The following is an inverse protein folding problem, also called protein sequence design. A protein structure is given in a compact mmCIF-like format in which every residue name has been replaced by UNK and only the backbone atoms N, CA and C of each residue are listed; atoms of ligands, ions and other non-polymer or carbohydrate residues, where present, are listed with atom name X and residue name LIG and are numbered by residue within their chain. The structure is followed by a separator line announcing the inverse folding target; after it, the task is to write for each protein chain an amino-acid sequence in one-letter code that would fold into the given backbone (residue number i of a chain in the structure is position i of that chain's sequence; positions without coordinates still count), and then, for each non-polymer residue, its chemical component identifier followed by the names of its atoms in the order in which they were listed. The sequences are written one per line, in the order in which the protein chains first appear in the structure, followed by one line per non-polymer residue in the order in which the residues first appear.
data_IF_805465235428
#
_entry.id   IF_805465235428
#
_cell.length_a   1.000
_cell.length_b   1.000
_cell.length_c   1.000
_cell.angle_alpha   90.00
_cell.angle_beta   90.00
_cell.angle_gamma   90.00
#
_symmetry.space_group_name_H-M   'P 1'
#
loop_
_entity.id
_entity.type
_entity.pdbx_description
1 polymer ?
#
# COMPACT_ATOMS: atom_id res chain seq x y z
N UNK A 1 4.25 -7.95 -14.59
CA UNK A 1 3.22 -6.84 -15.33
C UNK A 1 3.02 -5.77 -14.82
N UNK A 2 2.96 -5.78 -13.55
CA UNK A 2 2.22 -4.62 -12.63
C UNK A 2 3.80 -4.17 -12.25
N UNK A 3 5.15 -4.76 -12.29
CA UNK A 3 6.23 -4.42 -11.57
C UNK A 3 6.43 -3.35 -12.50
N UNK A 4 6.66 -3.53 -14.51
CA UNK A 4 7.24 -2.49 -14.91
C UNK A 4 5.93 -1.33 -15.51
N UNK A 5 4.70 -1.65 -14.85
CA UNK A 5 4.13 -0.33 -15.20
C UNK A 5 3.07 -0.47 -13.43
N UNK A 6 3.62 0.27 -12.81
CA UNK A 6 2.95 0.27 -11.70
C UNK A 6 1.67 0.86 -11.03
N UNK A 7 1.63 1.88 -11.88
CA UNK A 7 0.21 2.27 -12.38
C UNK A 7 -1.20 1.58 -12.65
N UNK A 8 -0.70 0.02 -12.51
CA UNK A 8 -1.67 -0.47 -13.57
C UNK A 8 -2.59 -1.21 -12.10
N UNK A 9 -3.93 -1.32 -12.03
CA UNK A 9 -5.07 -1.94 -11.23
C UNK A 9 -5.43 -3.25 -11.63
N UNK A 10 -5.30 -3.61 -12.76
CA UNK A 10 -5.60 -4.59 -13.06
C UNK A 10 -4.81 -5.13 -14.76
N UNK A 11 -4.81 -6.18 -14.90
CA UNK A 11 -3.90 -6.87 -16.44
C UNK A 11 -5.02 -8.01 -17.02
N UNK A 12 -5.25 -7.58 -18.24
CA UNK A 12 -6.21 -8.60 -19.24
C UNK A 12 -5.39 -9.25 -20.04
N UNK A 13 -4.96 -10.71 -20.40
CA UNK A 13 -4.08 -11.20 -21.35
C UNK A 13 -4.88 -12.19 -21.98
N UNK A 14 -4.45 -12.80 -23.44
CA UNK A 14 -5.25 -13.76 -24.44
C UNK A 14 -4.22 -14.99 -24.58
N UNK A 15 -4.47 -15.98 -23.59
CA UNK A 15 -3.76 -17.09 -24.42
C UNK A 15 -4.39 -17.82 -25.80
N UNK A 16 -3.69 -17.61 -26.32
CA UNK A 16 -4.03 -17.94 -28.36
C UNK A 16 -3.64 -19.32 -28.31
N UNK A 17 -4.54 -20.12 -28.93
CA UNK A 17 -3.86 -21.38 -29.91
C UNK A 17 -4.62 -21.49 -31.19
N UNK A 18 -4.57 -22.40 -32.56
CA UNK A 18 -4.72 -22.45 -33.73
C UNK A 18 -6.55 -22.75 -33.43
N UNK A 19 -6.84 -22.84 -32.29
CA UNK A 19 -8.33 -22.85 -32.77
C UNK A 19 -9.03 -22.35 -31.20
N UNK A 20 -8.45 -22.20 -30.60
CA UNK A 20 -9.15 -21.93 -28.72
C UNK A 20 -8.07 -20.61 -28.47
N UNK A 21 -9.06 -19.58 -27.66
CA UNK A 21 -8.51 -18.36 -27.20
C UNK A 21 -9.59 -18.22 -25.61
N UNK A 22 -8.98 -18.25 -24.29
CA UNK A 22 -9.41 -17.61 -23.48
C UNK A 22 -8.63 -16.14 -22.81
N UNK A 23 -9.29 -15.87 -22.51
CA UNK A 23 -8.81 -14.39 -21.77
C UNK A 23 -8.44 -14.66 -19.92
N UNK A 24 -7.23 -14.27 -19.68
CA UNK A 24 -7.39 -13.91 -18.17
C UNK A 24 -7.32 -12.52 -17.94
N UNK A 25 -7.55 -12.79 -16.53
CA UNK A 25 -7.53 -11.52 -15.81
C UNK A 25 -6.42 -11.61 -14.83
N UNK A 26 -5.96 -10.61 -14.40
CA UNK A 26 -4.63 -10.56 -13.19
C UNK A 26 -5.40 -9.31 -12.47
N UNK A 27 -5.52 -9.40 -10.98
CA UNK A 27 -5.55 -7.93 -10.24
C UNK A 27 -5.01 -8.75 -9.55
N UNK A 28 -5.37 -7.51 -8.05
CA UNK A 28 -4.58 -7.93 -6.62
C UNK A 28 -5.10 -9.02 -6.17
N UNK A 29 -6.35 -9.32 -6.49
CA UNK A 29 -7.06 -10.83 -5.45
C UNK A 29 -6.91 -12.08 -6.36
N UNK A 30 -6.21 -12.34 -7.04
CA UNK A 30 -5.62 -13.17 -7.95
C UNK A 30 -5.83 -12.83 -9.66
N UNK A 31 -5.65 -14.25 -10.24
CA UNK A 31 -6.29 -14.74 -11.22
C UNK A 31 -7.27 -14.74 -11.61
N UNK A 32 -8.46 -14.55 -12.48
CA UNK A 32 -9.84 -14.89 -13.19
C UNK A 32 -9.70 -15.61 -14.82
N UNK A 33 -10.16 -16.34 -15.16
CA UNK A 33 -9.91 -16.71 -16.71
C UNK A 33 -11.69 -16.73 -17.06
N UNK A 34 -11.44 -17.20 -18.21
CA UNK A 34 -13.00 -17.22 -19.35
C UNK A 34 -12.29 -19.14 -19.47
N UNK A 35 -12.99 -19.76 -19.37
CA UNK A 35 -13.46 -20.49 -19.93
C UNK A 35 -12.97 -20.85 -21.57
N UNK A 36 -12.41 -22.10 -22.14
CA UNK A 36 -11.58 -21.95 -23.46
C UNK A 36 -12.37 -22.46 -24.24
N UNK A 37 -12.52 -20.97 -25.22
CA UNK A 37 -13.40 -20.75 -26.70
C UNK A 37 -12.91 -20.87 -27.43
N UNK A 38 -13.76 -21.72 -28.46
CA UNK A 38 -13.18 -22.47 -29.62
C UNK A 38 -13.83 -21.21 -30.95
N UNK A 39 -12.58 -20.55 -31.33
CA UNK A 39 -12.76 -19.18 -31.98
C UNK A 39 -13.30 -19.41 -33.20
N UNK A 40 -13.12 -20.60 -33.71
CA UNK A 40 -14.27 -20.92 -35.71
C UNK A 40 -15.70 -21.07 -34.54
N UNK A 41 -16.31 -21.37 -33.66
CA UNK A 41 -17.80 -21.38 -33.09
C UNK A 41 -17.72 -19.74 -32.80
N UNK A 42 -16.88 -19.16 -32.39
CA UNK A 42 -17.51 -18.28 -31.48
C UNK A 42 -16.46 -16.62 -31.83
N UNK A 43 -16.97 -16.26 -33.52
CA UNK A 43 -15.68 -15.66 -34.31
C UNK A 43 -15.81 -13.98 -33.71
N UNK A 44 -17.42 -13.61 -33.58
CA UNK A 44 -17.89 -12.60 -32.58
C UNK A 44 -17.09 -12.13 -31.49
N UNK A 45 -17.04 -13.15 -30.49
CA UNK A 45 -16.54 -13.10 -29.33
C UNK A 45 -15.13 -12.77 -29.50
N UNK A 46 -14.43 -14.19 -30.28
CA UNK A 46 -12.93 -13.55 -30.85
C UNK A 46 -12.54 -12.16 -30.89
N UNK A 47 -13.36 -11.58 -31.61
CA UNK A 47 -13.12 -10.17 -32.10
C UNK A 47 -13.14 -8.96 -31.20
N UNK A 48 -14.40 -9.37 -29.88
CA UNK A 48 -14.42 -8.51 -29.01
C UNK A 48 -13.26 -8.97 -28.00
N UNK A 49 -12.56 -10.32 -27.83
CA UNK A 49 -11.56 -10.17 -27.18
C UNK A 49 -10.42 -9.59 -27.41
N UNK A 50 -10.05 -9.52 -28.55
CA UNK A 50 -8.94 -8.76 -29.13
C UNK A 50 -9.27 -7.38 -29.33
N UNK A 51 -10.21 -6.57 -29.50
CA UNK A 51 -10.61 -5.59 -28.85
C UNK A 51 -10.80 -4.74 -27.50
N UNK A 52 -11.14 -5.51 -26.85
CA UNK A 52 -10.77 -5.19 -25.91
C UNK A 52 -9.44 -5.38 -25.19
N UNK A 53 -8.68 -6.04 -25.39
CA UNK A 53 -6.90 -5.75 -24.98
C UNK A 53 -6.54 -5.11 -25.71
N UNK A 54 -6.62 -5.05 -26.97
CA UNK A 54 -5.83 -3.47 -27.79
C UNK A 54 -6.58 -2.33 -27.72
N UNK A 55 -7.74 -2.07 -26.57
CA UNK A 55 -8.01 -0.92 -26.57
C UNK A 55 -7.05 0.46 -26.41
N UNK A 56 -7.39 1.71 -26.74
CA UNK A 56 -6.65 2.77 -26.23
C UNK A 56 -7.44 3.52 -24.89
N UNK A 57 -8.49 2.83 -24.48
CA UNK A 57 -8.40 3.85 -23.11
C UNK A 57 -8.28 3.02 -22.16
N UNK A 58 -7.56 4.15 -21.18
CA UNK A 58 -6.59 3.46 -20.03
C UNK A 58 -7.62 2.79 -19.36
N UNK A 59 -8.53 2.97 -18.81
CA UNK A 59 -9.24 2.70 -17.73
C UNK A 59 -9.22 0.80 -18.28
N UNK A 60 -10.05 1.02 -19.55
CA UNK A 60 -10.35 -0.78 -20.18
C UNK A 60 -8.77 -1.58 -19.95
N UNK A 61 -8.00 -0.58 -19.78
CA UNK A 61 -6.22 -1.59 -19.84
C UNK A 61 -6.44 -1.87 -18.67
N UNK A 62 -6.84 -1.38 -17.42
CA UNK A 62 -6.67 -1.44 -16.32
C UNK A 62 -5.52 -0.26 -15.82
N UNK A 63 -5.43 0.84 -16.40
CA UNK A 63 -4.29 1.69 -16.08
C UNK A 63 -5.17 2.79 -14.75
N UNK A 64 -4.63 3.62 -13.91
CA UNK A 64 -5.20 4.10 -13.15
C UNK A 64 -4.77 5.66 -13.75
N UNK A 65 -5.87 6.15 -14.14
CA UNK A 65 -6.25 7.08 -15.07
C UNK A 65 -5.89 8.83 -14.35
N UNK A 66 -5.93 8.61 -12.83
CA UNK A 66 -5.62 9.36 -12.18
C UNK A 66 -3.94 9.47 -12.32
N UNK A 67 -3.05 9.06 -12.91
CA UNK A 67 -1.85 9.06 -12.79
C UNK A 67 -1.30 9.22 -13.98
N UNK A 68 -0.93 10.67 -14.53
CA UNK A 68 -1.32 10.99 -15.90
C UNK A 68 0.62 11.16 -16.46
N UNK A 69 1.30 10.94 -17.33
CA UNK A 69 2.42 10.88 -17.77
C UNK A 69 2.36 11.73 -19.03
N UNK A 70 3.71 12.86 -18.89
CA UNK A 70 4.09 13.46 -20.20
C UNK A 70 4.96 12.93 -20.93
N UNK A 71 4.95 12.64 -22.19
CA UNK A 71 6.02 12.00 -23.29
C UNK A 71 6.37 12.77 -23.82
N UNK A 72 7.60 13.43 -23.92
CA UNK A 72 8.25 13.81 -25.43
C UNK A 72 9.41 13.13 -25.98
N UNK A 73 9.38 12.81 -27.46
CA UNK A 73 10.18 12.10 -27.76
C UNK A 73 10.21 10.64 -27.37
N UNK A 74 9.39 9.95 -27.24
CA UNK A 74 9.00 8.98 -26.74
C UNK A 74 9.24 8.26 -25.27
N UNK A 75 10.05 9.67 -24.60
CA UNK A 75 10.24 9.26 -23.29
C UNK A 75 9.07 10.07 -22.28
N UNK A 76 9.03 9.41 -21.11
CA UNK A 76 8.41 10.22 -20.37
C UNK A 76 9.75 11.06 -19.47
N UNK A 77 8.51 12.41 -19.32
CA UNK A 77 9.64 13.22 -18.90
C UNK A 77 8.85 14.23 -17.58
N UNK A 78 7.54 13.94 -17.53
CA UNK A 78 6.70 14.41 -16.35
C UNK A 78 5.75 13.42 -16.16
N UNK A 79 5.26 13.53 -14.56
CA UNK A 79 3.75 13.75 -14.58
C UNK A 79 3.24 13.73 -13.35
N UNK A 80 1.75 13.54 -13.28
CA UNK A 80 1.12 14.31 -12.29
C UNK A 80 -0.09 13.29 -11.95
N UNK A 81 -0.03 12.96 -10.63
CA UNK A 81 -1.07 12.31 -9.28
C UNK A 81 -2.33 13.04 -8.99
N UNK A 82 -3.59 12.98 -9.45
CA UNK A 82 -4.66 13.93 -9.24
C UNK A 82 -5.71 13.07 -8.09
N UNK A 83 -5.88 13.53 -7.70
CA UNK A 83 -6.33 13.01 -6.37
C UNK A 83 -7.99 13.88 -5.86
N UNK A 84 -8.89 12.88 -5.52
CA UNK A 84 -10.24 13.55 -4.82
C UNK A 84 -9.69 13.32 -3.26
N UNK A 85 -9.57 14.26 -2.76
CA UNK A 85 -9.39 14.60 -0.93
C UNK A 85 -10.66 14.16 0.04
N UNK A 86 -10.40 12.91 0.15
CA UNK A 86 -11.77 12.16 1.09
C UNK A 86 -12.06 13.48 2.86
N UNK A 87 -10.88 14.02 2.67
CA UNK A 87 -11.07 14.74 4.03
C UNK A 87 -11.79 16.22 3.53
N UNK A 88 -11.68 17.06 2.43
CA UNK A 88 -12.30 17.83 2.35
C UNK A 88 -13.25 18.48 1.43
N UNK A 89 -14.65 18.23 1.65
CA UNK A 89 -15.49 18.26 0.62
C UNK A 89 -15.55 17.66 -0.52
N UNK A 90 -14.71 16.89 -0.43
CA UNK A 90 -14.04 15.54 -2.17
C UNK A 90 -13.12 17.08 -3.01
N UNK A 91 -12.69 17.85 -2.56
CA UNK A 91 -11.52 18.70 -3.21
C UNK A 91 -10.87 18.35 -4.51
N UNK A 92 -10.50 18.03 -4.87
CA UNK A 92 -9.68 17.86 -6.43
C UNK A 92 -7.94 18.41 -5.90
N UNK A 93 -7.17 17.57 -5.79
CA UNK A 93 -5.84 18.03 -5.32
C UNK A 93 -5.15 17.09 -6.73
N UNK A 94 -3.82 18.21 -6.51
CA UNK A 94 -2.93 17.56 -8.05
C UNK A 94 -1.65 17.92 -7.55
N UNK A 95 -0.81 16.51 -7.59
CA UNK A 95 0.51 16.55 -7.35
C UNK A 95 1.55 16.45 -8.23
N UNK A 96 2.99 16.92 -8.29
CA UNK A 96 3.52 16.68 -9.54
C UNK A 96 4.37 16.07 -9.40
N UNK A 97 4.51 14.76 -10.26
CA UNK A 97 6.03 13.70 -9.80
C UNK A 97 6.85 14.41 -10.43
N UNK A 98 8.24 14.28 -8.53
CA UNK A 98 9.17 14.28 -9.21
C UNK A 98 10.12 13.93 -9.63
N UNK A 99 9.81 12.25 -9.12
CA UNK A 99 10.47 10.88 -10.18
C UNK A 99 9.28 10.71 -11.09
N UNK A 100 9.89 10.08 -12.41
CA UNK A 100 9.13 9.46 -12.92
C UNK A 100 8.39 7.58 -12.74
N UNK A 101 9.56 7.29 -12.22
CA UNK A 101 9.47 5.82 -10.94
C UNK A 101 9.05 6.10 -9.94
N UNK A 102 8.31 5.16 -8.99
CA UNK A 102 8.07 4.89 -7.82
C UNK A 102 9.59 4.87 -7.14
N UNK A 103 9.25 5.37 -5.91
CA UNK A 103 10.40 5.11 -5.06
C UNK A 103 10.37 4.10 -4.48
N UNK A 104 8.82 3.26 -4.31
CA UNK A 104 8.85 1.81 -3.98
C UNK A 104 7.84 1.25 -4.74
N UNK A 105 8.17 0.22 -4.37
CA UNK A 105 7.11 -0.44 -5.47
C UNK A 105 6.98 -1.90 -5.43
N UNK A 106 6.41 -2.80 -4.33
CA UNK A 106 5.90 -4.34 -3.99
C UNK A 106 5.93 -5.03 -5.34
N UNK A 107 6.93 -5.88 -5.76
CA UNK A 107 6.43 -6.63 -6.84
C UNK A 107 5.61 -7.84 -7.21
N UNK A 108 5.25 -8.14 -5.49
CA UNK A 108 4.46 -9.35 -5.56
C UNK A 108 2.91 -8.97 -6.38
N UNK A 109 2.43 -10.27 -7.28
CA UNK A 109 1.40 -9.98 -8.15
C UNK A 109 0.33 -9.55 -7.10
N UNK A 110 0.18 -10.66 -6.34
CA UNK A 110 -1.44 -10.67 -5.21
C UNK A 110 -1.39 -9.93 -3.59
N UNK A 111 -2.36 -9.62 -3.02
CA UNK A 111 -1.90 -8.93 -2.08
C UNK A 111 -2.08 -7.33 -2.02
N UNK A 112 -1.09 -6.76 -1.13
CA UNK A 112 -1.30 -5.52 -0.62
C UNK A 112 -0.38 -4.23 -2.43
N UNK A 113 0.50 -5.07 -2.92
CA UNK A 113 0.41 -4.19 -3.77
C UNK A 113 1.40 -2.99 -3.63
N UNK A 114 1.66 -2.52 -3.08
CA UNK A 114 2.27 -0.99 -2.42
C UNK A 114 2.94 -0.42 -3.40
N UNK A 115 2.57 0.80 -3.59
CA UNK A 115 3.33 1.86 -4.59
C UNK A 115 3.73 2.70 -3.98
N UNK A 116 4.44 3.74 -3.71
CA UNK A 116 5.07 4.90 -3.28
C UNK A 116 5.68 5.90 -4.40
N UNK A 117 4.95 6.85 -4.45
CA UNK A 117 5.18 8.04 -5.31
C UNK A 117 6.13 9.24 -4.26
N UNK A 118 7.10 9.94 -5.04
CA UNK A 118 7.82 11.39 -4.72
C UNK A 118 7.09 12.13 -5.74
N UNK A 119 6.37 13.08 -4.80
CA UNK A 119 5.54 13.77 -5.98
C UNK A 119 5.86 15.14 -4.80
N UNK A 120 5.64 16.40 -5.09
CA UNK A 120 5.31 17.90 -4.94
C UNK A 120 3.62 18.20 -4.97
N UNK A 121 3.51 18.85 -3.44
CA UNK A 121 2.22 19.63 -4.06
C UNK A 121 2.41 21.12 -4.55
N UNK A 122 1.37 21.37 -5.15
CA UNK A 122 1.19 22.43 -6.01
C UNK A 122 0.70 23.87 -5.61
N UNK A 123 0.41 23.03 -4.16
CA UNK A 123 -0.53 24.07 -3.02
C UNK A 123 0.82 24.89 -2.03
N UNK A 124 1.33 25.86 -2.07
CA UNK A 124 2.03 25.80 -0.94
C UNK A 124 2.76 26.88 -1.59
N UNK A 125 3.57 27.68 -0.37
CA UNK A 125 4.39 28.94 -0.58
C UNK A 125 5.21 27.94 0.87
N UNK A 126 6.81 27.73 1.02
CA UNK A 126 7.32 27.44 -0.41
C UNK A 126 7.17 25.70 -0.54
N UNK A 127 6.65 25.17 -1.61
CA UNK A 127 6.32 23.86 -2.10
C UNK A 127 6.45 22.61 -1.22
N UNK A 128 6.03 21.59 -0.82
CA UNK A 128 6.40 20.95 -0.20
C UNK A 128 6.29 19.76 -0.68
N UNK A 129 7.35 18.51 -0.38
CA UNK A 129 7.66 17.42 -1.37
C UNK A 129 6.61 16.10 -0.34
N UNK A 130 6.12 15.43 -0.78
CA UNK A 130 5.38 14.67 0.06
C UNK A 130 5.33 13.44 -1.01
N UNK A 131 5.29 12.13 0.20
CA UNK A 131 5.04 10.80 -0.49
C UNK A 131 3.52 10.19 -0.66
N UNK A 132 3.32 9.82 -1.85
CA UNK A 132 1.92 9.49 -1.89
C UNK A 132 1.48 7.98 -2.22
N UNK A 133 1.03 7.34 -1.32
CA UNK A 133 1.11 5.61 -1.49
C UNK A 133 -0.11 5.03 -1.42
N UNK A 134 -0.18 4.14 -2.66
CA UNK A 134 -1.17 3.31 -2.94
C UNK A 134 -0.85 1.94 -2.88
N UNK A 135 -1.87 1.53 -1.86
CA UNK A 135 -2.12 0.23 -1.06
C UNK A 135 -3.53 -0.63 -1.46
N UNK A 136 -3.28 -1.69 -1.34
CA UNK A 136 -4.49 -2.70 -1.53
C UNK A 136 -4.69 -3.75 -0.33
N UNK A 137 -5.73 -3.55 0.26
CA UNK A 137 -6.56 -4.12 1.65
C UNK A 137 -7.70 -5.19 1.19
N UNK A 138 -8.30 -6.14 2.05
CA UNK A 138 -9.26 -6.69 2.22
C UNK A 138 -10.45 -6.17 2.55
N UNK A 139 -11.38 -5.80 1.71
CA UNK A 139 -12.33 -5.47 1.67
C UNK A 139 -12.52 -5.77 3.67
N UNK A 140 -13.30 -4.96 4.61
CA UNK A 140 -13.59 -4.55 5.78
C UNK A 140 -11.98 -4.40 6.62
N UNK A 141 -11.16 -4.47 6.05
CA UNK A 141 -9.88 -4.61 6.94
C UNK A 141 -9.96 -2.44 7.40
N UNK A 142 -9.34 -2.53 8.50
CA UNK A 142 -9.44 -1.23 9.11
C UNK A 142 -8.11 -0.99 8.11
N UNK A 143 -8.45 0.88 7.49
CA UNK A 143 -8.38 1.74 6.71
C UNK A 143 -6.64 2.10 7.13
N UNK A 144 -5.52 2.28 6.26
CA UNK A 144 -4.64 2.98 6.80
C UNK A 144 -4.32 4.43 7.41
N UNK A 145 -5.42 5.70 6.48
CA UNK A 145 -5.72 6.51 6.82
C UNK A 145 -6.32 6.85 7.99
N UNK A 146 -7.53 6.00 8.51
CA UNK A 146 -7.74 6.10 9.55
C UNK A 146 -7.19 5.63 10.84
N UNK A 147 -6.13 4.65 10.85
CA UNK A 147 -5.08 4.99 11.81
C UNK A 147 -4.30 5.91 11.72
N UNK A 148 -3.48 6.54 11.03
CA UNK A 148 -2.63 7.65 10.72
C UNK A 148 -3.81 9.02 11.12
N UNK A 149 -5.01 9.19 10.88
CA UNK A 149 -5.80 10.14 11.85
C UNK A 149 -6.38 10.38 13.01
N UNK A 150 -6.00 8.88 13.61
CA UNK A 150 -5.70 9.08 15.06
C UNK A 150 -4.37 9.37 15.71
N UNK A 151 -3.37 9.26 15.20
CA UNK A 151 -1.75 9.75 15.52
C UNK A 151 -1.56 10.91 14.76
N UNK A 152 -2.89 11.72 14.04
CA UNK A 152 -2.53 13.13 13.67
C UNK A 152 -1.75 14.20 15.09
N UNK A 153 -0.57 14.63 14.06
CA UNK A 153 0.13 15.45 15.22
C UNK A 153 1.01 14.94 16.23
N UNK A 154 1.12 13.49 16.55
CA UNK A 154 2.16 12.96 17.41
C UNK A 154 3.59 12.78 16.50
N UNK A 155 4.56 13.38 17.32
CA UNK A 155 5.91 13.62 16.63
C UNK A 155 6.89 12.32 16.65
N UNK A 156 7.11 12.38 16.16
CA UNK A 156 7.59 10.24 15.72
C UNK A 156 6.97 9.64 15.04
N UNK A 157 5.96 10.28 14.39
CA UNK A 157 5.19 9.31 13.67
C UNK A 157 4.86 10.39 12.39
N UNK A 158 4.33 9.61 11.19
CA UNK A 158 4.01 9.79 9.78
C UNK A 158 3.03 10.30 9.78
N UNK A 159 2.56 11.97 8.99
CA UNK A 159 1.94 12.45 9.07
C UNK A 159 0.82 12.37 8.29
N UNK A 160 -0.45 12.41 7.91
CA UNK A 160 -0.86 11.87 6.93
C UNK A 160 -1.63 13.78 6.43
N UNK A 161 -1.84 14.44 4.88
CA UNK A 161 -2.41 15.22 4.81
C UNK A 161 -3.28 15.30 3.92
N UNK A 162 -3.64 13.78 2.95
CA UNK A 162 -4.59 13.93 1.53
C UNK A 162 -5.00 12.27 1.84
N UNK A 163 -6.30 11.85 2.10
CA UNK A 163 -6.58 10.40 1.40
C UNK A 163 -7.38 10.42 0.58
N UNK A 164 -7.88 9.62 -0.16
CA UNK A 164 -8.49 9.16 -1.22
C UNK A 164 -9.37 7.46 -0.77
N UNK A 165 -10.32 7.17 -0.21
CA UNK A 165 -11.07 6.10 0.44
C UNK A 165 -11.65 5.53 -0.99
N UNK A 166 -11.09 4.29 -1.37
CA UNK A 166 -11.93 3.51 -2.31
C UNK A 166 -11.65 3.99 -3.63
N UNK A 167 -10.09 4.48 -4.10
CA UNK A 167 -9.74 4.47 -5.49
C UNK A 167 -10.13 3.82 -6.85
N UNK A 168 -10.04 2.29 -6.37
CA UNK A 168 -10.92 1.37 -7.00
C UNK A 168 -10.82 0.05 -6.47
N UNK A 169 -11.60 -0.91 -6.61
CA UNK A 169 -11.92 -2.40 -5.95
C UNK A 169 -11.59 -3.56 -6.91
N UNK A 170 -11.33 -4.70 -6.73
CA UNK A 170 -11.12 -5.82 -7.85
C UNK A 170 -12.35 -6.24 -8.17
N UNK A 171 -13.23 -6.38 -6.97
CA UNK A 171 -14.68 -7.08 -7.43
C UNK A 171 -15.50 -6.16 -8.92
N UNK A 172 -15.08 -5.14 -9.33
CA UNK A 172 -15.56 -4.14 -10.04
C UNK A 172 -14.67 -4.40 -11.19
N UNK A 173 -13.86 -4.99 -11.32
CA UNK A 173 -12.73 -5.28 -12.53
C UNK A 173 -13.06 -6.81 -13.15
N UNK A 174 -13.86 -7.49 -12.21
CA UNK A 174 -14.10 -9.06 -12.62
C UNK A 174 -15.64 -9.48 -13.12
N UNK A 175 -16.44 -8.62 -13.06
CA UNK A 175 -17.87 -8.36 -13.76
C UNK A 175 -18.80 -9.44 -13.33
N UNK A 176 -20.05 -8.99 -13.36
CA UNK A 176 -20.90 -9.93 -12.33
C UNK A 176 -21.54 -11.29 -13.27
N UNK A 177 -21.07 -11.28 -14.24
CA UNK A 177 -21.74 -12.47 -14.77
C UNK A 177 -20.90 -13.84 -15.33
N UNK A 178 -19.78 -14.01 -14.55
CA UNK A 178 -19.28 -15.35 -14.37
C UNK A 178 -19.62 -15.82 -13.26
N UNK A 179 -18.69 -17.17 -13.27
CA UNK A 179 -19.06 -17.88 -11.90
C UNK A 179 -19.04 -17.63 -10.55
N UNK A 180 -19.28 -18.18 -9.75
CA UNK A 180 -19.57 -17.14 -8.12
C UNK A 180 -17.76 -17.21 -8.12
N UNK A 181 -17.18 -16.36 -7.48
CA UNK A 181 -15.72 -15.95 -7.22
C UNK A 181 -15.50 -17.95 -6.24
N UNK A 182 -13.79 -17.85 -6.44
CA UNK A 182 -13.54 -19.42 -5.59
C UNK A 182 -13.76 -19.17 -4.49
N UNK A 183 -14.13 -19.69 -3.59
CA UNK A 183 -14.39 -19.64 -2.15
C UNK A 183 -13.63 -19.07 -1.53
N UNK A 184 -12.05 -19.02 -1.87
CA UNK A 184 -11.03 -18.16 -0.92
C UNK A 184 -10.60 -16.59 -1.90
N UNK A 185 -11.56 -16.03 -2.44
CA UNK A 185 -11.65 -14.83 -3.12
C UNK A 185 -11.70 -14.16 -2.17
N UNK A 186 -10.98 -12.67 -2.01
CA UNK A 186 -11.43 -11.98 -0.80
C UNK A 186 -11.22 -10.76 -1.81
N UNK A 187 -11.92 -9.71 -1.56
CA UNK A 187 -12.25 -9.03 -2.64
C UNK A 187 -10.87 -7.52 -1.83
N UNK A 188 -10.47 -7.04 -2.75
CA UNK A 188 -9.67 -5.53 -2.17
C UNK A 188 -9.78 -4.42 -3.01
N UNK A 189 -9.12 -3.52 -1.90
CA UNK A 189 -9.95 -1.79 -1.96
C UNK A 189 -8.29 -1.24 -1.95
N UNK A 190 -8.46 -0.29 -2.90
CA UNK A 190 -7.36 0.20 -3.64
C UNK A 190 -7.62 1.46 -2.58
N UNK A 191 -6.55 1.95 -1.99
CA UNK A 191 -6.85 3.64 -1.22
C UNK A 191 -5.27 4.36 -1.59
N UNK A 192 -5.45 5.16 -1.71
CA UNK A 192 -3.89 6.64 -1.82
C UNK A 192 -4.43 7.03 -0.84
N UNK A 193 -2.98 6.77 -0.12
CA UNK A 193 -2.26 8.24 1.43
C UNK A 193 -1.75 9.13 0.82
N UNK A 194 -1.65 10.22 1.05
CA UNK A 194 -0.69 11.07 0.96
C UNK A 194 0.23 11.52 2.30
N UNK A 195 1.44 11.36 2.63
CA UNK A 195 2.49 11.61 3.84
C UNK A 195 3.03 12.48 3.21
N UNK A 196 3.43 13.89 4.26
CA UNK A 196 4.39 14.40 4.53
C UNK A 196 5.82 13.55 4.29
N UNK A 197 6.59 14.14 3.44
CA UNK A 197 8.10 13.33 3.04
C UNK A 197 8.61 13.75 3.73
N UNK A 198 9.69 12.84 4.58
CA UNK A 198 10.82 12.59 5.26
C UNK A 198 11.89 11.72 4.81
N UNK A 199 12.83 11.86 5.64
CA UNK A 199 14.59 11.11 5.29
C UNK A 199 14.23 10.29 4.74
N UNK A 200 15.70 9.45 4.43
CA UNK A 200 15.81 7.66 4.02
C UNK A 200 15.67 6.70 5.38
N UNK A 201 15.17 5.67 5.34
CA UNK A 201 15.35 4.75 5.92
C UNK A 201 16.27 4.57 7.12
N UNK A 202 16.40 4.49 8.38
CA UNK A 202 17.25 4.31 9.31
C UNK A 202 18.22 3.30 8.76
N UNK A 203 18.09 2.29 7.75
CA UNK A 203 19.04 1.52 7.34
C UNK A 203 20.52 1.80 7.23
N UNK A 204 20.13 3.58 6.27
CA UNK A 204 21.34 4.49 5.89
C UNK A 204 21.59 5.85 6.92
N UNK A 205 21.74 5.13 7.88
CA UNK A 205 22.17 6.11 9.14
C UNK A 205 23.54 6.32 8.76
N UNK A 206 24.05 8.09 9.16
CA UNK A 206 25.88 8.05 9.22
C UNK A 206 26.42 8.02 9.83
N UNK A 207 25.72 7.88 11.62
CA UNK A 207 26.47 7.80 12.78
C UNK A 207 25.50 7.15 13.50
N UNK A 208 25.99 6.84 14.87
CA UNK A 208 25.33 6.10 16.05
C UNK A 208 23.99 6.99 16.49
N UNK A 209 24.75 7.71 16.68
CA UNK A 209 23.65 9.54 17.49
C UNK A 209 22.72 9.71 16.42
N UNK A 210 22.75 9.63 15.30
CA UNK A 210 21.57 9.41 14.09
C UNK A 210 20.80 8.76 14.41
N UNK A 211 21.22 7.28 14.59
CA UNK A 211 20.47 6.06 14.96
C UNK A 211 19.88 6.47 16.20
N UNK A 212 20.42 6.27 16.85
CA UNK A 212 19.76 6.34 18.45
C UNK A 212 19.21 7.88 18.88
N UNK A 213 19.01 8.76 17.87
CA UNK A 213 18.06 9.66 18.10
C UNK A 213 16.88 9.65 16.97
N UNK A 214 16.94 9.03 15.90
CA UNK A 214 15.92 8.55 15.31
C UNK A 214 15.14 7.22 16.26
N UNK A 215 15.49 6.57 16.87
CA UNK A 215 14.63 5.03 17.59
C UNK A 215 13.97 6.05 18.83
N UNK A 216 15.10 6.69 19.56
CA UNK A 216 14.27 7.43 20.47
C UNK A 216 13.20 7.82 20.09
N UNK A 217 12.97 9.08 19.14
CA UNK A 217 12.05 10.28 18.77
C UNK A 217 10.77 8.55 18.19
N UNK A 218 11.01 8.23 17.49
CA UNK A 218 10.39 7.08 16.84
C UNK A 218 9.38 6.14 18.20
N UNK A 219 10.34 5.99 19.19
CA UNK A 219 10.03 4.70 19.75
C UNK A 219 8.71 5.98 21.55
N UNK A 220 8.94 7.03 20.99
CA UNK A 220 8.28 8.21 21.81
C UNK A 220 6.80 8.60 20.94
N UNK A 221 7.34 8.10 19.66
CA UNK A 221 5.91 8.56 18.70
C UNK A 221 4.85 7.04 19.09
N UNK A 222 5.54 5.81 19.21
CA UNK A 222 5.17 4.83 19.36
C UNK A 222 3.98 4.73 21.15
N UNK A 223 5.00 5.54 21.90
CA UNK A 223 4.17 5.15 23.18
C UNK A 223 3.17 6.40 23.40
N UNK A 224 2.99 7.73 22.49
CA UNK A 224 1.83 7.68 21.98
C UNK A 224 0.60 7.22 20.98
N UNK A 225 1.13 6.62 20.20
CA UNK A 225 0.12 5.91 19.37
C UNK A 225 -0.15 4.66 20.05
N UNK A 226 0.33 4.06 21.06
CA UNK A 226 -0.49 3.31 21.65
C UNK A 226 -1.40 3.73 22.49
N UNK A 227 -1.01 4.73 23.50
CA UNK A 227 -2.12 5.63 24.37
C UNK A 227 -3.06 6.25 23.38
N UNK A 228 -3.59 6.37 21.87
CA UNK A 228 -4.36 6.60 21.25
C UNK A 228 -5.31 4.93 20.50
N UNK A 229 -4.62 3.92 21.32
CA UNK A 229 -5.39 2.78 21.10
C UNK A 229 -4.68 2.25 19.13
N UNK A 230 -3.56 2.76 18.97
CA UNK A 230 -3.20 2.12 17.86
C UNK A 230 -2.09 0.94 18.35
N UNK A 231 -1.69 -0.21 17.92
CA UNK A 231 -0.87 -0.86 17.71
C UNK A 231 -0.05 -1.16 16.50
N UNK A 232 1.34 -1.38 16.40
CA UNK A 232 2.21 -1.09 14.56
C UNK A 232 2.18 -1.99 13.62
N UNK A 233 2.59 -3.51 14.68
CA UNK A 233 3.08 -4.73 14.76
C UNK A 233 3.97 -4.85 13.57
N UNK A 234 4.71 -3.82 13.32
CA UNK A 234 5.72 -4.08 11.86
C UNK A 234 6.72 -3.15 11.84
N UNK A 235 7.83 -3.10 13.39
CA UNK A 235 8.26 -2.17 13.39
C UNK A 235 9.44 -3.27 13.20
N UNK A 236 10.38 -2.10 12.74
CA UNK A 236 11.63 -2.53 11.40
C UNK A 236 12.49 -1.30 11.26
N UNK A 237 13.92 -1.82 11.16
CA UNK A 237 14.77 -0.50 10.39
C UNK A 237 14.42 -0.50 8.81
N UNK A 238 13.59 -0.38 8.52
CA UNK A 238 12.52 -0.21 6.76
C UNK A 238 11.78 0.60 6.86
N UNK A 239 10.84 0.78 8.40
CA UNK A 239 9.68 1.22 9.04
C UNK A 239 10.08 2.44 9.59
N UNK A 240 11.02 2.55 9.87
CA UNK A 240 12.00 3.87 10.76
C UNK A 240 12.42 4.61 9.41
N UNK A 241 11.80 5.42 9.36
CA UNK A 241 12.80 6.85 8.59
C UNK A 241 13.49 8.02 9.14
N UNK A 242 14.81 8.29 8.75
CA UNK A 242 15.19 9.68 9.32
C UNK A 242 14.60 10.81 9.42
N UNK A 243 14.51 11.81 10.40
CA UNK A 243 14.37 13.23 9.80
C UNK A 243 15.01 13.93 8.74
N UNK A 244 14.85 14.41 8.52
CA UNK A 244 15.08 15.24 7.47
C UNK A 244 16.56 16.16 8.15
N UNK A 245 17.37 16.88 7.14
CA UNK A 245 18.57 17.46 7.56
C UNK A 245 18.08 18.69 8.80
N UNK A 246 18.63 18.71 10.12
CA UNK A 246 18.64 19.38 10.76
C UNK A 246 17.11 19.39 11.52
N UNK A 247 16.83 18.12 11.72
CA UNK A 247 15.20 17.70 12.28
C UNK A 247 15.45 17.93 13.77
N UNK A 248 14.54 18.77 14.45
CA UNK A 248 14.64 19.57 16.06
C UNK A 248 14.32 17.45 16.74
N UNK A 249 14.77 17.59 17.96
CA UNK A 249 14.04 16.70 18.58
C UNK A 249 12.44 16.38 18.75
N UNK A 250 12.60 14.95 18.67
CA UNK A 250 10.82 14.58 18.75
C UNK A 250 10.90 14.19 16.99
N UNK A 251 11.32 14.74 15.93
CA UNK A 251 11.30 14.66 14.61
C UNK A 251 12.13 13.74 14.21
N UNK A 252 13.99 13.26 14.51
CA UNK A 252 14.71 13.29 14.32
C UNK A 252 14.45 11.52 13.77
N UNK A 253 13.56 10.79 14.45
CA UNK A 253 13.13 9.56 13.36
C UNK A 253 11.94 9.33 13.62
N UNK A 254 11.23 8.88 12.46
CA UNK A 254 9.99 8.65 12.42
C UNK A 254 9.43 7.31 11.58
N UNK A 255 8.13 6.99 12.52
CA UNK A 255 7.78 5.29 12.05
C UNK A 255 6.61 6.25 11.09
N UNK A 256 6.54 4.71 10.45
CA UNK A 256 6.20 4.84 8.75
C UNK A 256 5.45 2.89 8.68
N UNK A 257 4.44 3.23 7.68
CA UNK A 257 3.48 2.24 7.03
C UNK A 257 2.30 1.25 7.93
N UNK A 258 1.50 1.78 8.63
CA UNK A 258 0.45 1.69 9.48
C UNK A 258 -0.24 0.55 8.70
N UNK A 259 0.36 -0.59 7.46
CA UNK A 259 -0.83 -1.32 6.80
C UNK A 259 -1.30 -2.50 7.57
N UNK A 260 -0.20 -2.60 8.74
CA UNK A 260 -0.03 -4.00 9.32
C UNK A 260 -1.08 -3.35 10.93
N UNK A 261 -0.91 -1.93 10.80
CA UNK A 261 -1.76 -1.67 12.18
C UNK A 261 -2.74 -2.33 12.28
N UNK A 262 -3.52 -1.88 13.69
CA UNK A 262 -4.82 -2.46 14.05
C UNK A 262 -4.73 -1.15 15.64
N UNK A 263 -6.49 -1.16 15.57
CA UNK A 263 -6.99 -0.57 16.74
C UNK A 263 -6.56 -1.46 18.14
N UNK A 264 -5.92 -1.01 19.41
CA UNK A 264 -5.75 -1.64 20.58
C UNK A 264 -7.28 -2.32 21.07
N UNK A 265 -8.00 -3.06 21.04
CA UNK A 265 -8.83 -2.87 21.79
C UNK A 265 -9.03 -3.46 22.97
N UNK A 266 -9.74 -3.29 24.51
CA UNK A 266 -9.73 -4.24 25.24
C UNK A 266 -9.43 -5.70 24.97
N UNK A 267 -8.82 -6.72 25.32
CA UNK A 267 -8.65 -7.97 25.27
C UNK A 267 -9.71 -8.93 24.46
N UNK A 268 -10.05 -8.92 23.88
CA UNK A 268 -10.71 -9.41 22.99
C UNK A 268 -10.58 -10.29 21.78
N UNK A 269 -9.93 -11.68 22.32
CA UNK A 269 -9.30 -12.69 21.68
C UNK A 269 -10.12 -13.31 20.33
N UNK A 270 -11.34 -12.45 20.05
CA UNK A 270 -11.73 -13.46 18.89
C UNK A 270 -11.57 -12.55 17.71
N UNK A 271 -10.36 -11.28 17.43
CA UNK A 271 -10.07 -10.70 16.02
C UNK A 271 -8.47 -10.33 15.58
N UNK A 272 -8.16 -11.16 16.98
CA UNK A 272 -6.34 -10.74 16.82
C UNK A 272 -6.19 -12.34 16.33
N UNK A 273 -6.81 -13.29 15.91
CA UNK A 273 -6.35 -14.38 15.04
C UNK A 273 -6.03 -14.22 13.45
N UNK A 274 -6.34 -12.55 12.84
CA UNK A 274 -6.59 -12.67 11.03
C UNK A 274 -5.06 -11.49 11.58
N UNK A 275 -3.86 -12.12 11.69
CA UNK A 275 -2.81 -11.65 11.19
C UNK A 275 -1.58 -11.94 12.35
N UNK A 276 -1.62 -12.99 12.81
CA UNK A 276 -0.86 -13.08 13.89
C UNK A 276 0.82 -13.76 13.61
N UNK A 277 0.96 -13.80 12.10
CA UNK A 277 1.80 -14.15 11.42
C UNK A 277 2.57 -12.81 10.22
N UNK A 278 1.81 -11.55 10.91
CA UNK A 278 2.19 -10.14 9.80
C UNK A 278 3.35 -9.71 11.00
N UNK A 279 4.32 -9.24 9.90
CA UNK A 279 5.62 -8.36 10.17
C UNK A 279 6.61 -8.92 9.41
N UNK A 280 8.07 -7.96 10.02
CA UNK A 280 9.31 -8.67 9.64
C UNK A 280 9.58 -9.17 10.33
N UNK A 281 9.94 -10.82 9.83
CA UNK A 281 10.23 -11.40 10.80
C UNK A 281 11.46 -11.44 11.73
N UNK A 282 12.43 -11.24 10.99
CA UNK A 282 13.86 -10.76 12.19
C UNK A 282 13.61 -10.07 13.13
N UNK A 283 12.43 -9.20 13.19
CA UNK A 283 12.01 -8.12 14.44
C UNK A 283 10.72 -8.64 14.97
N UNK A 284 10.35 -9.82 14.70
CA UNK A 284 9.01 -9.93 15.82
C UNK A 284 9.30 -10.49 17.20
N UNK A 285 8.87 -10.17 18.35
CA UNK A 285 8.84 -10.97 19.68
C UNK A 285 9.28 -12.39 19.44
N UNK A 286 9.48 -12.75 20.62
CA UNK A 286 9.75 -14.14 20.74
C UNK A 286 8.09 -14.64 21.41
N UNK A 287 7.42 -14.11 21.42
CA UNK A 287 6.32 -14.53 21.65
C UNK A 287 5.36 -14.53 20.50
N UNK A 288 5.85 -13.96 19.45
CA UNK A 288 4.94 -13.82 18.17
C UNK A 288 5.61 -14.87 17.67
N UNK A 289 7.23 -15.41 17.80
CA UNK A 289 7.13 -16.42 16.53
C UNK A 289 7.46 -17.48 17.43
N UNK A 290 7.03 -17.55 18.10
CA UNK A 290 6.34 -19.29 19.57
C UNK A 290 5.34 -19.10 18.58
N UNK A 291 4.16 -18.74 18.94
CA UNK A 291 2.78 -18.73 17.78
C UNK A 291 3.04 -19.53 16.69
N UNK A 292 4.13 -19.24 16.13
CA UNK A 292 4.30 -20.01 15.00
C UNK A 292 4.58 -21.64 14.93
N UNK A 293 4.90 -22.16 16.20
CA UNK A 293 4.80 -23.62 16.47
C UNK A 293 4.05 -24.41 17.16
N UNK A 294 3.20 -23.27 18.36
CA UNK A 294 2.51 -23.61 19.33
C UNK A 294 1.27 -22.58 19.67
N UNK A 295 0.16 -23.16 18.30
CA UNK A 295 -1.02 -22.66 18.49
C UNK A 295 -1.84 -22.40 19.70
N UNK A 296 -1.78 -23.53 20.36
CA UNK A 296 -2.31 -23.43 22.12
C UNK A 296 -1.82 -22.45 23.19
N UNK A 297 -0.25 -21.65 23.10
CA UNK A 297 -0.05 -20.91 23.71
C UNK A 297 0.32 -19.81 23.06
N UNK A 298 -0.46 -19.29 21.76
CA UNK A 298 -0.42 -18.11 21.41
C UNK A 298 -0.70 -16.83 21.71
N UNK A 299 0.04 -15.80 22.70
CA UNK A 299 -0.60 -14.66 22.60
C UNK A 299 -1.04 -13.77 22.04
N UNK A 300 -1.71 -12.99 22.03
CA UNK A 300 -2.16 -11.82 20.46
C UNK A 300 -1.43 -10.70 20.90
N UNK A 301 -0.55 -10.06 19.87
CA UNK A 301 0.07 -9.22 19.51
C UNK A 301 -0.13 -8.26 20.29
N UNK A 302 0.47 -7.39 21.45
CA UNK A 302 0.61 -6.57 22.29
C UNK A 302 1.47 -5.07 22.04
N UNK A 303 1.38 -4.37 23.02
CA UNK A 303 2.43 -3.10 22.61
C UNK A 303 3.78 -3.56 23.33
N UNK A 304 4.37 -4.55 24.46
CA UNK A 304 5.39 -5.11 24.61
C UNK A 304 6.13 -5.69 23.15
N UNK A 305 5.36 -6.63 22.63
CA UNK A 305 5.88 -6.92 21.34
C UNK A 305 6.30 -5.71 20.36
N UNK A 306 5.49 -4.58 20.36
CA UNK A 306 6.33 -3.46 19.22
C UNK A 306 7.51 -3.25 19.97
N UNK A 307 7.52 -3.02 21.54
CA UNK A 307 9.13 -2.57 22.43
C UNK A 307 10.00 -3.31 21.97
N UNK A 308 9.44 -4.76 21.84
CA UNK A 308 10.84 -5.60 22.09
C UNK A 308 11.19 -5.76 20.52
N UNK A 309 10.19 -5.52 19.22
CA UNK A 309 10.53 -5.11 18.44
C UNK A 309 11.67 -4.08 17.92
N UNK A 310 11.82 -3.17 18.56
CA UNK A 310 12.45 -2.04 18.85
C UNK A 310 13.98 -1.91 19.32
N UNK A 311 14.37 -3.15 20.13
CA UNK A 311 15.17 -4.06 20.94
C UNK A 311 15.60 -4.60 20.19
N UNK A 312 15.27 -5.51 18.53
CA UNK A 312 15.81 -6.05 17.54
C UNK A 312 16.38 -5.40 16.72
N UNK A 313 16.03 -3.60 16.55
CA UNK A 313 16.42 -2.73 15.78
C UNK A 313 17.68 -2.35 16.03
N UNK A 314 17.90 -1.91 17.63
CA UNK A 314 19.34 -1.44 17.85
C UNK A 314 20.26 -2.68 17.93
#
# INVERSE_FOLDING_TARGET
MFFQQPNRMFVRTLVITEHHVRLLHFDRSGVRYTPLLNIHRNPCTFVRLILGVSSHKEEVLGLDTNIQRTIKKGKKVAGTIKMVDSNQKQKIVIYDLIDIHPAFHRAALCGRGTTCWHARDRRGSPLEDVLIKDAWRVEGSISEHTLLQNVKGVNGVAQMLHFCDGLAQTKDFRGSQLPSEPPNFLNRVCRRVVLKKYGRSLKHFASQIQAIGALRDSLVGKRIQFQRSVLHRDISMQNILLGLEDALPGLRGILIDFDMAVKAGPRETSSLSSGRHTGTRMYQSLSVLDSYSDTSAATAHDYLDDIESFFFVL
#
